data_IF_138300171144
#
_entry.id   IF_138300171144
#
_cell.length_a   1.000
_cell.length_b   1.000
_cell.length_c   1.000
_cell.angle_alpha   90.00
_cell.angle_beta   90.00
_cell.angle_gamma   90.00
#
_symmetry.space_group_name_H-M   'P 1'
#
loop_
_entity.id
_entity.type
_entity.pdbx_description
1 polymer ?
#
# COMPACT_ATOMS: atom_id res chain seq x y z
N UNK A 1 -5.24 20.17 -1.40
CA UNK A 1 -4.73 18.62 -1.93
C UNK A 1 -4.26 18.13 -0.66
N UNK A 2 -4.05 16.89 -0.22
CA UNK A 2 -3.63 16.36 1.15
C UNK A 2 -1.60 16.33 0.56
N UNK A 3 -1.04 16.25 1.56
CA UNK A 3 0.65 16.45 1.40
C UNK A 3 0.90 14.87 0.46
N UNK A 4 2.26 15.55 -0.46
CA UNK A 4 2.64 14.22 -1.02
C UNK A 4 3.58 12.83 -0.16
N UNK A 5 3.74 13.28 0.94
CA UNK A 5 4.54 12.17 1.53
C UNK A 5 3.64 12.43 3.11
N UNK A 6 3.13 11.33 3.31
CA UNK A 6 2.54 11.37 4.75
C UNK A 6 2.83 10.27 5.43
N UNK A 7 2.88 9.76 6.82
CA UNK A 7 3.09 8.91 7.90
C UNK A 7 2.17 9.05 8.55
N UNK A 8 1.04 7.94 9.01
CA UNK A 8 0.11 7.42 9.81
C UNK A 8 1.32 6.57 10.72
N UNK A 9 0.83 7.84 12.01
CA UNK A 9 1.76 6.88 13.19
C UNK A 9 0.88 7.30 14.45
N UNK A 10 0.95 5.70 15.50
CA UNK A 10 0.57 5.79 16.64
C UNK A 10 0.62 4.22 17.41
N UNK A 11 -0.01 4.16 18.09
CA UNK A 11 -0.25 2.74 18.78
C UNK A 11 -0.81 1.44 17.91
N UNK A 12 -0.51 0.38 18.35
CA UNK A 12 -0.87 -0.62 17.36
C UNK A 12 -2.32 -0.65 18.02
N UNK A 13 -3.53 -1.05 16.59
CA UNK A 13 -5.09 -1.10 16.77
C UNK A 13 -5.71 0.19 16.60
N UNK A 14 -5.17 1.31 16.36
CA UNK A 14 -5.87 2.87 16.61
C UNK A 14 -6.08 2.83 14.76
N UNK A 15 -6.30 1.78 13.75
CA UNK A 15 -6.55 1.89 12.55
C UNK A 15 -6.24 2.96 11.62
N UNK A 16 -4.60 2.51 11.48
CA UNK A 16 -3.60 3.16 10.55
C UNK A 16 -3.89 2.99 9.44
N UNK A 17 -4.13 1.61 9.23
CA UNK A 17 -4.95 0.51 7.90
C UNK A 17 -5.73 1.69 6.84
N UNK A 18 -6.91 1.79 8.28
CA UNK A 18 -7.71 2.45 7.26
C UNK A 18 -7.71 3.73 7.39
N UNK A 19 -7.25 4.50 7.77
CA UNK A 19 -6.76 5.88 7.52
C UNK A 19 -6.12 5.90 6.15
N UNK A 20 -4.68 5.09 6.30
CA UNK A 20 -3.88 4.64 4.93
C UNK A 20 -5.08 4.53 3.31
N UNK A 21 -6.16 3.85 3.45
CA UNK A 21 -7.24 3.44 2.48
C UNK A 21 -8.17 4.86 2.39
N UNK A 22 -8.50 5.43 3.84
CA UNK A 22 -9.47 6.94 3.28
C UNK A 22 -8.46 8.16 2.42
N UNK A 23 -7.08 7.66 2.77
CA UNK A 23 -5.51 9.23 2.70
C UNK A 23 -5.57 8.40 0.96
N UNK A 24 -5.69 7.45 0.48
CA UNK A 24 -5.94 7.19 -0.66
C UNK A 24 -6.63 7.28 -2.11
N UNK A 25 -7.81 7.21 -1.18
CA UNK A 25 -8.94 7.40 -1.96
C UNK A 25 -9.25 8.91 -2.27
N UNK A 26 -9.02 9.73 -0.93
CA UNK A 26 -8.94 11.05 -0.88
C UNK A 26 -7.93 11.72 -2.02
N UNK A 27 -7.09 11.10 -2.46
CA UNK A 27 -5.87 11.62 -3.68
C UNK A 27 -6.52 10.74 -4.86
N UNK A 28 -7.05 9.35 -4.90
CA UNK A 28 -7.08 8.92 -6.53
C UNK A 28 -8.68 9.07 -6.51
N UNK A 29 -9.51 9.09 -5.61
CA UNK A 29 -10.69 9.02 -5.91
C UNK A 29 -11.94 9.62 -4.80
N UNK A 30 -11.40 10.95 -4.68
CA UNK A 30 -12.31 11.96 -3.87
C UNK A 30 -13.92 11.49 -3.56
N UNK A 31 -14.45 11.82 -5.03
CA UNK A 31 -15.82 11.69 -5.23
C UNK A 31 -16.33 10.73 -4.20
N UNK A 32 -15.66 9.19 -4.70
CA UNK A 32 -16.43 8.07 -4.08
C UNK A 32 -16.27 8.41 -2.52
N UNK A 33 -15.08 8.53 -2.13
CA UNK A 33 -14.49 8.49 -0.50
C UNK A 33 -15.78 9.16 0.37
N UNK A 34 -16.36 10.50 -0.37
CA UNK A 34 -16.93 11.34 0.18
C UNK A 34 -18.95 10.75 0.09
N UNK A 35 -18.99 9.72 -0.79
CA UNK A 35 -19.87 9.34 -0.91
C UNK A 35 -20.67 8.11 -0.09
N UNK A 36 -19.32 7.69 -0.51
CA UNK A 36 -19.26 6.39 0.92
C UNK A 36 -18.75 6.45 2.35
N UNK A 37 -18.43 7.37 2.73
CA UNK A 37 -18.34 7.85 4.04
C UNK A 37 -19.20 7.01 5.32
N UNK A 38 -18.16 7.09 5.99
CA UNK A 38 -18.73 5.79 6.97
C UNK A 38 -18.97 4.23 6.54
N UNK A 39 -18.81 4.05 5.56
CA UNK A 39 -19.09 2.57 4.53
C UNK A 39 -17.31 1.84 4.50
N UNK A 40 -16.76 1.20 5.65
CA UNK A 40 -15.18 0.36 5.73
C UNK A 40 -15.67 -0.39 4.69
N UNK A 41 -16.22 -1.05 4.30
CA UNK A 41 -16.43 -2.59 3.58
C UNK A 41 -16.42 -2.05 1.94
N UNK A 42 -17.11 -0.73 1.55
CA UNK A 42 -17.65 0.19 0.28
C UNK A 42 -15.87 0.28 -0.17
N UNK A 43 -15.15 1.45 0.99
CA UNK A 43 -13.73 2.02 0.69
C UNK A 43 -13.30 0.92 0.33
N UNK A 44 -12.70 -0.04 1.28
CA UNK A 44 -12.17 -1.34 1.44
C UNK A 44 -12.04 -2.03 0.09
N UNK A 45 -13.52 -2.08 -0.43
CA UNK A 45 -13.38 -2.95 -2.29
C UNK A 45 -13.39 -1.52 -3.06
N UNK A 46 -13.45 -0.59 -3.18
CA UNK A 46 -12.84 0.20 -3.73
C UNK A 46 -11.14 0.52 -4.01
N UNK A 47 -10.71 0.57 -2.34
CA UNK A 47 -9.22 0.40 -2.43
C UNK A 47 -8.57 -0.97 -3.16
N UNK A 48 -9.32 -1.79 -2.89
CA UNK A 48 -8.79 -3.63 -3.79
C UNK A 48 -8.41 -3.05 -5.35
N UNK A 49 -9.89 -2.62 -5.76
CA UNK A 49 -9.90 -2.30 -7.58
C UNK A 49 -8.28 -1.36 -7.71
N UNK A 50 -8.15 -0.62 -7.06
CA UNK A 50 -7.38 0.16 -7.49
C UNK A 50 -5.47 -0.13 -7.30
N UNK A 51 -5.26 -1.12 -6.31
CA UNK A 51 -4.55 -2.10 -6.19
C UNK A 51 -4.49 -2.81 -7.18
N UNK A 52 -5.66 -3.41 -7.32
CA UNK A 52 -5.53 -4.37 -8.98
C UNK A 52 -5.30 -3.45 -10.22
N UNK A 53 -5.54 -2.35 -9.99
CA UNK A 53 -5.21 -1.93 -11.37
C UNK A 53 -4.13 -1.07 -11.70
N UNK A 54 -3.39 -1.26 -10.16
CA UNK A 54 -2.18 -0.74 -10.35
C UNK A 54 -1.69 0.73 -10.32
N UNK A 55 -2.60 1.79 -9.73
CA UNK A 55 -2.76 2.31 -9.43
C UNK A 55 -2.25 3.03 -7.91
N UNK A 56 -1.96 1.97 -7.38
CA UNK A 56 -1.75 1.63 -5.68
C UNK A 56 -0.87 0.30 -5.39
N UNK A 57 0.56 0.68 -5.21
CA UNK A 57 1.50 -0.37 -4.37
C UNK A 57 1.67 -0.30 -3.03
N UNK A 58 1.11 -1.43 -2.60
CA UNK A 58 1.49 -1.88 -1.28
C UNK A 58 2.93 -2.70 -1.15
N UNK A 59 4.04 -2.02 0.05
CA UNK A 59 4.79 -3.01 0.52
C UNK A 59 5.20 -2.75 2.22
N UNK A 60 5.59 -3.71 2.39
CA UNK A 60 5.74 -3.63 3.70
C UNK A 60 7.24 -3.49 4.08
N UNK A 61 8.19 -2.34 4.67
CA UNK A 61 9.61 -2.90 5.64
C UNK A 61 9.21 -3.51 6.22
N UNK A 62 10.96 -4.23 6.28
CA UNK A 62 11.46 -5.30 7.34
C UNK A 62 13.23 -5.28 7.36
N UNK A 63 13.27 -5.94 8.53
CA UNK A 63 15.33 -5.17 8.45
C UNK A 63 15.95 -5.70 7.60
N UNK A 64 15.23 -6.97 6.63
CA UNK A 64 15.85 -7.04 5.20
C UNK A 64 15.79 -6.14 4.42
N UNK A 65 14.86 -5.74 3.75
CA UNK A 65 13.91 -4.99 2.63
C UNK A 65 15.17 -4.22 1.97
N UNK A 66 15.72 -4.09 1.46
CA UNK A 66 16.95 -3.38 0.66
C UNK A 66 16.56 -1.99 -0.84
N UNK A 67 17.38 -1.49 -0.49
CA UNK A 67 17.21 -0.12 -2.08
C UNK A 67 17.18 -1.06 -2.88
N UNK A 68 17.96 -2.74 -3.18
CA UNK A 68 17.52 -3.36 -4.02
C UNK A 68 16.29 -3.73 -4.85
N UNK A 69 15.60 -4.24 -4.08
CA UNK A 69 14.00 -4.74 -3.61
C UNK A 69 13.17 -2.90 -4.27
N UNK A 70 13.67 -1.88 -3.40
CA UNK A 70 12.92 -0.27 -3.81
C UNK A 70 13.08 0.69 -5.22
N UNK A 71 14.09 0.50 -5.63
CA UNK A 71 14.51 1.09 -6.36
C UNK A 71 15.18 0.37 -7.59
N UNK A 72 16.24 0.19 -7.53
CA UNK A 72 17.29 -1.34 -8.59
C UNK A 72 17.94 -2.06 -7.97
N UNK A 73 18.61 -3.29 -8.60
CA UNK A 73 18.88 -4.25 -7.77
C UNK A 73 19.92 -5.62 -9.32
N UNK A 74 20.62 -6.13 -9.26
CA UNK A 74 21.00 -7.18 -10.04
C UNK A 74 20.58 -8.49 -9.84
N UNK A 75 19.95 -8.75 -10.65
CA UNK A 75 19.16 -10.36 -10.50
C UNK A 75 19.42 -10.93 -11.91
N UNK A 76 20.16 -12.05 -11.15
CA UNK A 76 20.35 -13.41 -11.83
C UNK A 76 19.70 -13.70 -12.96
N UNK A 77 19.76 -14.07 -14.25
CA UNK A 77 18.89 -14.37 -15.12
C UNK A 77 19.41 -15.61 -15.57
N UNK A 78 18.92 -17.34 -15.80
CA UNK A 78 19.53 -17.59 -16.49
C UNK A 78 19.01 -18.59 -17.91
N UNK A 79 19.59 -17.62 -19.17
CA UNK A 79 19.48 -18.39 -20.27
C UNK A 79 18.92 -19.94 -20.44
N UNK A 80 18.53 -20.01 -21.50
CA UNK A 80 18.24 -21.42 -22.04
C UNK A 80 19.48 -22.19 -22.50
N UNK A 81 20.51 -21.57 -22.34
CA UNK A 81 21.89 -22.30 -22.25
C UNK A 81 22.39 -22.53 -21.49
N UNK A 82 21.67 -22.06 -19.76
CA UNK A 82 22.58 -22.32 -18.71
C UNK A 82 23.23 -21.25 -17.80
N UNK A 83 23.46 -20.22 -18.78
CA UNK A 83 24.35 -19.10 -19.24
C UNK A 83 24.12 -18.08 -17.70
N UNK A 84 24.49 -17.92 -17.16
CA UNK A 84 24.08 -16.73 -15.53
C UNK A 84 24.26 -15.58 -16.19
N UNK A 85 23.68 -14.71 -16.68
CA UNK A 85 23.86 -13.05 -16.29
C UNK A 85 23.01 -12.39 -15.56
N UNK A 86 23.49 -10.82 -15.64
CA UNK A 86 22.96 -10.16 -14.68
C UNK A 86 22.60 -9.18 -15.18
N UNK A 87 20.83 -8.97 -14.72
CA UNK A 87 20.25 -8.30 -15.40
C UNK A 87 19.95 -6.96 -14.48
N UNK A 88 19.88 -5.43 -14.52
CA UNK A 88 19.38 -4.34 -13.31
C UNK A 88 17.94 -4.82 -13.50
N UNK A 89 17.28 -4.63 -12.70
CA UNK A 89 16.07 -4.94 -12.67
C UNK A 89 15.46 -3.36 -11.21
N UNK A 90 14.37 -3.04 -12.26
CA UNK A 90 13.64 -1.94 -11.17
C UNK A 90 12.75 -2.44 -10.02
N UNK A 91 13.04 -1.91 -8.97
CA UNK A 91 12.36 -2.07 -7.40
C UNK A 91 11.01 -1.44 -7.69
N UNK A 92 10.19 -2.15 -6.65
CA UNK A 92 8.71 -1.25 -6.77
C UNK A 92 8.32 -0.03 -6.80
N UNK A 93 9.24 0.85 -6.28
CA UNK A 93 9.17 2.41 -6.24
C UNK A 93 9.49 3.30 -7.92
N UNK A 94 11.10 2.44 -8.36
CA UNK A 94 11.25 2.66 -9.60
C UNK A 94 10.44 2.45 -10.93
N UNK A 95 9.92 1.26 -10.59
CA UNK A 95 8.64 0.59 -11.83
C UNK A 95 7.52 1.67 -11.64
N UNK A 96 7.08 2.31 -9.98
CA UNK A 96 5.81 2.72 -9.94
C UNK A 96 5.93 4.05 -10.52
N UNK A 97 7.06 4.79 -10.66
CA UNK A 97 7.84 5.71 -10.95
C UNK A 97 7.79 5.92 -12.51
N UNK A 98 8.31 5.03 -13.24
CA UNK A 98 8.36 4.58 -14.86
C UNK A 98 7.07 4.46 -15.32
N UNK A 99 5.79 3.70 -14.64
CA UNK A 99 5.17 3.57 -15.61
C UNK A 99 3.99 4.94 -15.73
N UNK A 100 4.21 5.82 -14.40
CA UNK A 100 3.93 7.30 -14.66
C UNK A 100 4.23 7.38 -16.00
N UNK A 101 5.33 7.65 -16.40
CA UNK A 101 6.17 8.54 -17.23
C UNK A 101 5.57 7.69 -18.68
N UNK A 102 5.49 6.54 -18.76
CA UNK A 102 5.26 5.59 -19.79
C UNK A 102 3.51 6.11 -20.12
N UNK A 103 2.67 6.52 -19.11
CA UNK A 103 1.11 7.06 -19.24
C UNK A 103 1.12 8.28 -20.06
N UNK A 104 2.10 9.39 -19.70
CA UNK A 104 2.25 10.88 -19.52
C UNK A 104 2.85 10.77 -20.94
N UNK A 105 3.33 9.86 -21.73
CA UNK A 105 4.61 10.22 -22.98
C UNK A 105 3.87 10.49 -24.14
N UNK A 106 2.38 9.87 -24.11
CA UNK A 106 1.62 9.63 -25.48
C UNK A 106 1.79 8.09 -26.31
N UNK A 107 2.94 7.53 -25.91
CA UNK A 107 3.64 6.49 -26.64
C UNK A 107 2.50 5.66 -27.89
N UNK A 108 1.40 5.25 -26.97
CA UNK A 108 0.62 4.49 -28.21
C UNK A 108 0.07 4.81 -28.39
N UNK A 109 -0.46 4.53 -29.53
CA UNK A 109 -2.35 5.02 -30.12
C UNK A 109 -3.47 4.65 -29.12
N UNK A 110 -4.15 5.60 -29.18
CA UNK A 110 -5.23 5.61 -27.82
C UNK A 110 -6.43 5.08 -28.48
N UNK A 111 -7.27 4.23 -27.70
CA UNK A 111 -8.56 3.44 -28.41
C UNK A 111 -9.60 4.98 -27.90
N UNK A 112 -10.85 4.49 -28.86
CA UNK A 112 -11.76 5.52 -29.12
C UNK A 112 -12.89 4.69 -28.68
N UNK A 113 -14.24 5.35 -28.20
CA UNK A 113 -15.33 5.07 -28.12
C UNK A 113 -16.07 4.75 -29.07
N UNK A 114 -17.11 3.72 -29.63
CA UNK A 114 -17.15 3.02 -30.78
C UNK A 114 -16.21 2.29 -31.80
N UNK A 115 -14.74 2.13 -31.41
CA UNK A 115 -14.23 1.25 -31.88
C UNK A 115 -14.22 -0.12 -32.06
N UNK A 116 -14.07 -0.62 -33.51
CA UNK A 116 -13.97 -2.09 -33.30
C UNK A 116 -13.07 -2.90 -33.13
N UNK A 117 -12.63 -4.06 -32.69
CA UNK A 117 -11.78 -5.02 -32.76
C UNK A 117 -12.14 -5.96 -32.29
N UNK A 118 -10.90 -7.33 -33.53
CA UNK A 118 -11.33 -8.86 -33.61
C UNK A 118 -12.22 -9.29 -34.11
N UNK A 119 -13.46 -9.99 -33.52
CA UNK A 119 -14.25 -10.27 -33.93
C UNK A 119 -15.35 -9.72 -33.61
N UNK A 120 -15.88 -8.77 -33.76
CA UNK A 120 -16.49 -7.96 -32.70
C UNK A 120 -17.10 -7.24 -31.30
N UNK A 121 -16.11 -7.18 -30.93
CA UNK A 121 -15.57 -6.29 -29.80
C UNK A 121 -15.64 -4.95 -29.81
N UNK A 122 -16.78 -4.35 -29.10
CA UNK A 122 -16.93 -2.65 -29.58
C UNK A 122 -16.43 -2.40 -27.95
N UNK A 123 -14.92 -1.03 -28.30
CA UNK A 123 -15.07 -0.31 -27.36
C UNK A 123 -16.24 0.55 -26.91
N UNK A 124 -16.74 0.28 -25.37
CA UNK A 124 -17.94 1.13 -24.69
C UNK A 124 -17.61 2.49 -23.91
N UNK A 125 -15.95 2.17 -23.35
CA UNK A 125 -15.08 3.36 -22.99
C UNK A 125 -13.51 2.91 -23.10
N UNK A 126 -13.04 3.97 -23.12
CA UNK A 126 -11.95 4.30 -23.33
C UNK A 126 -11.16 5.32 -22.42
N UNK A 127 -10.85 5.38 -21.42
CA UNK A 127 -10.09 6.40 -20.98
C UNK A 127 -8.08 5.97 -20.32
N UNK A 128 -7.33 6.65 -20.00
CA UNK A 128 -6.20 5.87 -20.31
C UNK A 128 -5.92 5.43 -18.80
N UNK A 129 -6.90 4.84 -18.15
CA UNK A 129 -6.78 4.04 -17.15
C UNK A 129 -7.28 2.57 -17.67
N UNK A 130 -8.50 2.60 -18.27
CA UNK A 130 -9.13 1.15 -18.75
C UNK A 130 -9.67 1.33 -19.87
N UNK A 131 -10.30 0.30 -20.44
CA UNK A 131 -10.32 -0.10 -22.25
C UNK A 131 -11.78 -0.84 -21.50
N UNK A 132 -12.86 -0.51 -21.75
CA UNK A 132 -14.43 -1.56 -21.64
C UNK A 132 -14.83 -2.02 -22.77
N UNK A 133 -14.91 -3.00 -23.44
CA UNK A 133 -15.35 -4.20 -24.31
C UNK A 133 -16.18 -4.64 -24.56
N UNK A 134 -17.08 -4.51 -24.78
CA UNK A 134 -18.89 -5.04 -25.17
C UNK A 134 -18.22 -6.39 -26.19
N UNK A 135 -18.09 -7.38 -25.77
CA UNK A 135 -18.30 -8.38 -26.16
C UNK A 135 -19.29 -8.89 -27.31
N UNK A 136 -19.19 -9.54 -28.55
CA UNK A 136 -20.10 -10.01 -29.31
C UNK A 136 -21.14 -10.40 -28.76
N UNK A 137 -21.33 -11.17 -27.69
CA UNK A 137 -22.31 -11.53 -27.05
C UNK A 137 -23.51 -11.47 -25.72
N UNK A 138 -22.56 -9.64 -25.94
CA UNK A 138 -23.15 -8.84 -24.97
C UNK A 138 -22.72 -8.81 -23.39
N UNK A 139 -21.63 -9.54 -22.81
CA UNK A 139 -21.26 -9.17 -21.80
C UNK A 139 -20.20 -8.24 -21.98
N UNK A 140 -19.86 -7.29 -21.05
CA UNK A 140 -18.88 -6.21 -21.02
C UNK A 140 -17.87 -6.99 -19.57
N UNK A 141 -16.21 -6.31 -20.52
CA UNK A 141 -15.03 -6.65 -19.45
C UNK A 141 -14.18 -5.28 -19.91
N UNK A 142 -13.70 -5.21 -18.82
CA UNK A 142 -12.45 -4.02 -18.56
C UNK A 142 -10.69 -4.60 -18.90
N UNK A 143 -10.38 -4.26 -19.70
CA UNK A 143 -8.71 -4.30 -19.07
C UNK A 143 -8.03 -3.10 -19.07
N UNK A 144 -6.87 -3.47 -18.01
CA UNK A 144 -6.02 -2.14 -17.24
C UNK A 144 -5.30 -1.66 -18.94
N UNK A 145 -5.28 0.13 -19.16
CA UNK A 145 -4.19 0.31 -19.99
C UNK A 145 -2.67 0.41 -19.62
N UNK A 146 -2.27 0.17 -17.97
CA UNK A 146 -1.37 -0.46 -17.44
C UNK A 146 -1.06 -1.24 -18.36
N UNK A 147 -1.45 -2.69 -18.20
CA UNK A 147 -1.29 -4.05 -18.39
C UNK A 147 -0.65 -4.11 -20.39
N UNK A 148 -2.01 -3.29 -21.06
CA UNK A 148 -1.70 -2.72 -22.30
C UNK A 148 -0.29 -2.23 -22.98
N UNK A 149 0.01 -1.25 -21.88
CA UNK A 149 1.08 -0.39 -22.34
C UNK A 149 2.10 -1.16 -22.38
N UNK A 150 2.40 -2.29 -20.93
CA UNK A 150 3.63 -2.92 -20.41
C UNK A 150 3.75 -3.60 -21.78
N UNK A 151 2.70 -4.41 -22.20
CA UNK A 151 2.69 -5.65 -23.12
C UNK A 151 3.34 -5.19 -24.63
N UNK A 152 2.71 -3.92 -24.49
CA UNK A 152 3.20 -2.87 -26.00
C UNK A 152 4.56 -2.42 -25.58
N UNK A 153 5.31 -2.13 -24.70
CA UNK A 153 6.03 -2.11 -24.42
C UNK A 153 7.48 -3.30 -24.58
N UNK A 154 6.86 -4.34 -23.93
CA UNK A 154 7.57 -5.30 -24.17
C UNK A 154 7.88 -6.12 -25.72
N UNK A 155 6.68 -5.65 -26.36
CA UNK A 155 6.30 -5.77 -27.87
C UNK A 155 7.22 -4.91 -28.69
N UNK A 156 7.39 -3.89 -28.73
CA UNK A 156 8.32 -2.71 -28.91
C UNK A 156 9.70 -2.75 -28.89
N UNK A 157 9.83 -3.40 -28.02
CA UNK A 157 11.44 -3.73 -27.40
C UNK A 157 11.75 -4.70 -27.90
N UNK A 158 10.69 -6.08 -28.97
CA UNK A 158 11.10 -7.20 -29.12
C UNK A 158 11.63 -8.02 -28.07
N UNK A 159 10.98 -8.26 -27.07
CA UNK A 159 10.83 -9.05 -25.36
C UNK A 159 9.96 -9.94 -26.04
N UNK A 160 8.73 -9.49 -26.91
CA UNK A 160 7.73 -10.65 -27.12
C UNK A 160 8.03 -10.04 -28.53
N UNK A 161 6.69 -11.39 -29.14
CA UNK A 161 6.16 -11.22 -30.40
C UNK A 161 4.50 -10.81 -29.98
N UNK A 162 4.14 -10.26 -30.63
CA UNK A 162 2.41 -10.58 -30.61
C UNK A 162 2.34 -11.87 -31.27
N UNK A 163 2.32 -12.86 -31.78
CA UNK A 163 2.83 -14.10 -32.06
C UNK A 163 2.39 -14.88 -30.75
N UNK A 164 3.28 -14.33 -29.30
CA UNK A 164 3.65 -15.11 -28.37
C UNK A 164 2.57 -14.68 -27.77
N UNK A 165 1.73 -13.50 -27.66
CA UNK A 165 0.58 -13.13 -26.99
C UNK A 165 -0.65 -14.13 -27.86
N UNK A 166 -1.01 -14.12 -29.04
CA UNK A 166 -2.15 -15.26 -29.12
C UNK A 166 -1.81 -16.37 -29.33
N UNK A 167 -0.87 -17.16 -29.12
CA UNK A 167 -0.49 -18.75 -28.85
C UNK A 167 -0.08 -18.52 -27.33
N UNK A 168 -0.18 -18.04 -26.57
CA UNK A 168 0.05 -17.95 -24.88
C UNK A 168 1.56 -18.43 -24.59
N UNK A 169 2.45 -18.34 -25.40
CA UNK A 169 3.89 -18.52 -25.27
C UNK A 169 4.47 -17.65 -24.42
N UNK A 170 4.31 -16.44 -24.48
CA UNK A 170 4.58 -15.15 -23.47
C UNK A 170 5.08 -15.55 -22.03
N UNK A 171 4.19 -16.86 -21.29
CA UNK A 171 4.80 -16.87 -19.94
C UNK A 171 5.99 -17.45 -19.77
N UNK A 172 6.32 -18.23 -21.19
CA UNK A 172 7.44 -19.09 -20.89
C UNK A 172 8.84 -18.19 -20.96
N UNK A 173 8.32 -16.73 -22.03
CA UNK A 173 9.79 -15.86 -21.96
C UNK A 173 9.54 -15.02 -21.01
N UNK A 174 8.44 -14.69 -20.17
CA UNK A 174 8.40 -13.90 -19.25
C UNK A 174 7.85 -14.52 -17.60
N UNK A 175 8.80 -15.61 -17.28
CA UNK A 175 8.51 -16.01 -16.23
C UNK A 175 8.26 -15.84 -15.33
N UNK A 176 8.53 -14.58 -14.62
CA UNK A 176 8.75 -13.76 -13.46
C UNK A 176 8.10 -12.23 -13.79
N UNK A 177 7.18 -12.16 -14.83
CA UNK A 177 6.10 -11.11 -15.05
C UNK A 177 5.22 -10.64 -14.13
N UNK A 178 4.72 -9.59 -13.41
CA UNK A 178 3.73 -9.11 -12.59
C UNK A 178 2.65 -9.37 -13.76
N UNK A 179 2.53 -9.70 -14.84
CA UNK A 179 1.21 -9.92 -15.79
C UNK A 179 0.57 -11.14 -14.97
N UNK A 180 -1.04 -11.09 -14.72
CA UNK A 180 -1.85 -12.20 -14.36
C UNK A 180 -1.67 -13.01 -15.67
N UNK A 181 -1.53 -14.27 -15.37
CA UNK A 181 -1.55 -15.13 -16.57
C UNK A 181 -3.39 -15.59 -17.07
N UNK A 182 -3.95 -15.60 -15.91
CA UNK A 182 -5.43 -15.89 -16.43
C UNK A 182 -5.92 -14.48 -16.92
N UNK A 183 -5.99 -13.70 -17.28
CA UNK A 183 -6.45 -12.38 -17.79
C UNK A 183 -5.34 -12.58 -19.48
N UNK A 184 -4.57 -12.70 -19.85
CA UNK A 184 -4.36 -12.96 -20.69
C UNK A 184 -4.62 -14.02 -21.67
N UNK A 185 -4.18 -15.23 -20.61
CA UNK A 185 -4.90 -16.38 -21.15
C UNK A 185 -6.31 -16.31 -21.56
N UNK A 186 -7.23 -15.35 -20.94
CA UNK A 186 -8.46 -15.39 -20.87
C UNK A 186 -9.27 -14.63 -22.30
N UNK A 187 -8.22 -13.59 -22.54
CA UNK A 187 -8.09 -12.58 -24.07
C UNK A 187 -7.27 -12.78 -25.06
N UNK A 188 -6.71 -13.79 -24.92
CA UNK A 188 -5.64 -14.58 -26.43
C UNK A 188 -6.28 -13.64 -27.79
N UNK A 189 -7.27 -14.07 -28.49
CA UNK A 189 -8.39 -13.37 -29.24
C UNK A 189 -8.65 -11.88 -29.22
N UNK A 190 -7.84 -11.12 -28.56
CA UNK A 190 -8.48 -9.74 -28.40
C UNK A 190 -7.43 -8.76 -27.67
N UNK A 191 -5.95 -9.13 -26.66
CA UNK A 191 -5.09 -8.50 -26.54
C UNK A 191 -4.26 -8.44 -27.45
N UNK A 192 -4.05 -9.41 -28.63
CA UNK A 192 -3.10 -9.05 -29.10
C UNK A 192 -3.54 -8.23 -30.79
N UNK A 193 -4.12 -7.90 -30.75
CA UNK A 193 -4.96 -7.53 -31.57
C UNK A 193 -5.33 -5.78 -31.13
N UNK A 194 -5.06 -5.50 -30.01
CA UNK A 194 -5.37 -4.37 -29.35
C UNK A 194 -3.98 -3.48 -29.01
N UNK A 195 -2.73 -5.02 -29.26
CA UNK A 195 -1.32 -4.36 -29.17
C UNK A 195 -0.67 -3.89 -30.51
N UNK A 196 -1.35 -4.44 -31.31
CA UNK A 196 -0.77 -4.49 -32.80
C UNK A 196 -1.84 -2.79 -33.05
N UNK A 197 -2.92 -2.55 -32.62
CA UNK A 197 -3.68 -0.96 -32.88
C UNK A 197 -2.45 -0.49 -32.17
N UNK A 198 -2.27 -0.36 -30.54
CA UNK A 198 -1.25 0.92 -30.17
C UNK A 198 -0.15 0.91 -30.98
N UNK A 199 0.51 -0.29 -31.01
CA UNK A 199 1.34 -0.01 -31.85
C UNK A 199 1.64 0.11 -33.49
N UNK A 200 0.63 0.73 -34.26
CA UNK A 200 0.36 0.66 -35.31
C UNK A 200 0.90 2.02 -35.59
N UNK A 201 2.06 2.44 -36.77
CA UNK A 201 2.44 3.75 -37.43
C UNK A 201 1.55 4.38 -37.86
N UNK A 202 1.06 5.72 -37.16
CA UNK A 202 0.14 6.88 -37.93
C UNK A 202 0.79 7.10 -39.16
N UNK A 203 -0.08 7.21 -40.08
CA UNK A 203 -0.32 8.04 -41.30
C UNK A 203 -1.30 8.60 -40.71
N UNK A 204 -1.29 10.18 -40.82
CA UNK A 204 -2.19 10.95 -40.80
C UNK A 204 -2.20 11.68 -39.01
N UNK A 205 -2.12 13.27 -39.34
CA UNK A 205 -2.31 14.21 -38.38
C UNK A 205 -1.29 14.26 -36.88
N UNK A 206 -0.61 14.92 -37.23
CA UNK A 206 0.24 15.75 -36.45
C UNK A 206 -0.66 16.32 -35.39
N UNK A 207 -0.95 15.66 -34.41
CA UNK A 207 -1.49 16.50 -32.59
C UNK A 207 0.27 17.01 -32.55
N UNK A 208 0.67 18.11 -32.98
CA UNK A 208 1.25 18.49 -31.86
C UNK A 208 0.90 18.36 -29.99
N UNK A 209 2.07 17.51 -29.59
CA UNK A 209 1.83 17.31 -28.22
C UNK A 209 1.73 18.92 -26.87
N UNK A 210 0.37 19.16 -27.27
CA UNK A 210 0.44 19.54 -25.93
C UNK A 210 0.09 18.55 -25.02
N UNK A 211 1.13 18.58 -24.06
CA UNK A 211 1.43 18.64 -22.86
C UNK A 211 -0.19 18.48 -21.90
N UNK A 212 -1.00 17.65 -22.34
CA UNK A 212 -2.06 18.00 -20.96
C UNK A 212 -1.18 16.72 -19.75
N UNK A 213 -0.71 17.50 -18.62
CA UNK A 213 -0.20 17.04 -17.74
C UNK A 213 -1.39 16.20 -17.50
N UNK A 214 -1.24 14.46 -17.54
CA UNK A 214 -2.12 13.77 -16.41
C UNK A 214 -2.03 14.04 -15.43
N UNK A 215 -3.44 14.47 -15.13
CA UNK A 215 -3.50 14.89 -13.55
C UNK A 215 -3.63 13.69 -12.50
N UNK A 216 -2.53 12.66 -12.86
CA UNK A 216 -3.08 10.99 -12.64
C UNK A 216 -2.18 10.70 -11.70
N UNK A 217 -2.62 11.09 -10.52
CA UNK A 217 -1.28 10.41 -8.93
C UNK A 217 -1.56 9.21 -9.04
N UNK A 218 -0.46 8.66 -8.21
CA UNK A 218 -0.62 7.41 -7.99
C UNK A 218 0.09 7.03 -6.68
N UNK A 219 -0.06 5.82 -6.45
CA UNK A 219 0.30 6.05 -4.62
C UNK A 219 1.05 4.64 -4.10
N UNK A 220 2.08 4.94 -3.58
CA UNK A 220 2.96 4.41 -2.71
C UNK A 220 2.34 3.94 -1.22
N UNK A 221 2.33 2.75 -0.93
CA UNK A 221 1.83 2.59 1.12
C UNK A 221 3.29 1.90 0.89
N UNK A 222 3.53 2.43 1.79
CA UNK A 222 4.84 1.78 3.09
C UNK A 222 4.28 1.45 4.32
N UNK A 223 4.03 0.18 4.41
CA UNK A 223 3.93 -0.31 5.55
C UNK A 223 4.72 -0.88 6.72
N UNK A 224 4.69 -0.32 7.79
CA UNK A 224 5.79 -0.26 9.04
C UNK A 224 6.97 0.06 8.38
N UNK A 225 7.22 1.43 7.59
CA UNK A 225 8.19 2.13 7.32
C UNK A 225 9.39 2.21 8.94
N UNK A 226 9.36 2.09 9.98
CA UNK A 226 10.30 2.38 10.69
C UNK A 226 11.07 0.65 10.60
N UNK A 227 10.57 -0.70 10.51
CA UNK A 227 10.92 -1.58 10.58
C UNK A 227 12.03 -1.96 9.50
N UNK A 228 12.45 -1.07 8.48
CA UNK A 228 13.81 -0.92 7.61
C UNK A 228 14.45 0.37 7.64
N UNK A 229 15.75 0.01 7.44
CA UNK A 229 16.96 0.92 7.53
C UNK A 229 16.41 2.17 6.37
N UNK A 230 15.56 2.98 6.71
CA UNK A 230 14.93 3.95 5.47
C UNK A 230 16.00 4.76 4.99
N UNK A 231 17.11 5.38 5.48
CA UNK A 231 17.75 6.14 4.67
C UNK A 231 18.70 5.38 3.75
N UNK A 232 19.25 3.50 3.89
CA UNK A 232 19.60 2.87 3.09
C UNK A 232 18.76 2.48 2.24
N UNK A 233 17.24 2.29 1.88
CA UNK A 233 16.37 1.62 1.25
C UNK A 233 15.67 2.73 0.29
N UNK A 234 15.71 4.12 0.36
CA UNK A 234 16.16 5.20 -0.35
C UNK A 234 17.20 5.87 -0.93
N UNK A 235 18.33 5.26 -0.22
CA UNK A 235 19.25 5.59 -0.94
C UNK A 235 19.61 7.20 -1.30
N UNK A 236 20.20 7.77 -2.98
CA UNK A 236 20.02 9.14 -3.19
C UNK A 236 18.62 9.55 -3.34
N UNK A 237 17.63 8.51 -3.57
CA UNK A 237 16.13 9.48 -3.40
C UNK A 237 15.31 9.88 -2.56
N UNK A 238 15.90 9.93 -1.48
CA UNK A 238 15.91 10.39 -0.13
C UNK A 238 16.09 11.94 -0.41
N UNK A 239 17.04 12.55 -1.45
CA UNK A 239 16.15 14.00 -1.33
C UNK A 239 15.00 14.24 -2.63
N UNK A 240 15.09 13.00 -3.53
CA UNK A 240 14.16 13.79 -4.34
C UNK A 240 12.78 13.14 -4.27
N UNK A 241 12.40 12.78 -3.24
CA UNK A 241 11.21 12.61 -2.38
C UNK A 241 10.42 14.09 -1.97
N UNK A 242 11.39 15.07 -2.04
CA UNK A 242 10.89 16.43 -1.43
C UNK A 242 10.30 17.14 -2.49
N UNK A 243 8.33 17.06 -2.46
CA UNK A 243 8.30 17.92 -3.64
C UNK A 243 8.75 19.10 -4.42
N UNK A 244 9.42 20.09 -3.73
CA UNK A 244 10.46 20.98 -4.97
C UNK A 244 10.89 20.66 -5.62
N UNK A 245 11.66 19.58 -5.72
CA UNK A 245 13.13 18.72 -6.05
C UNK A 245 12.25 17.59 -7.27
N UNK A 246 10.91 17.11 -6.98
CA UNK A 246 9.82 16.44 -8.38
C UNK A 246 10.29 16.57 -9.65
N UNK A 247 9.99 16.17 -10.15
CA UNK A 247 10.04 16.31 -11.62
C UNK A 247 8.76 17.58 -11.94
N UNK A 248 9.21 18.79 -12.63
CA UNK A 248 8.34 19.40 -13.21
C UNK A 248 8.10 20.87 -12.02
N UNK A 249 9.15 20.15 -11.02
CA UNK A 249 8.56 21.73 -10.24
C UNK A 249 10.10 22.68 -9.78
N UNK A 250 10.21 23.91 -9.46
CA UNK A 250 11.01 24.62 -9.41
C UNK A 250 12.08 24.69 -9.69
N UNK A 251 12.58 23.75 -8.45
CA UNK A 251 13.95 23.19 -7.94
C UNK A 251 14.41 21.80 -8.14
N UNK A 252 13.87 21.28 -9.25
CA UNK A 252 13.90 19.84 -9.56
C UNK A 252 15.23 18.70 -10.12
N UNK A 253 15.41 18.16 -9.36
CA UNK A 253 16.53 17.49 -9.46
C UNK A 253 16.54 16.23 -10.12
N UNK A 254 17.71 15.76 -10.71
CA UNK A 254 17.76 14.06 -11.20
C UNK A 254 19.22 13.83 -10.77
N UNK A 255 18.91 12.16 -10.46
CA UNK A 255 20.35 11.73 -10.21
C UNK A 255 20.80 10.48 -11.05
N UNK A 256 21.56 10.23 -10.91
CA UNK A 256 22.15 8.94 -11.80
C UNK A 256 22.12 7.89 -10.90
N UNK A 257 21.54 6.64 -11.11
CA UNK A 257 21.04 5.61 -10.52
C UNK A 257 22.96 4.55 -10.48
N UNK A 258 23.20 3.76 -9.07
CA UNK A 258 24.06 3.46 -9.15
C UNK A 258 24.50 2.13 -9.97
N UNK A 259 23.53 1.22 -10.52
CA UNK A 259 22.98 0.22 -11.06
C UNK A 259 22.91 0.47 -12.54
N UNK A 260 22.12 1.09 -12.96
CA UNK A 260 21.78 1.28 -14.70
C UNK A 260 22.26 2.77 -15.14
N UNK A 261 22.81 3.47 -14.31
CA UNK A 261 23.56 4.53 -14.81
C UNK A 261 22.47 5.48 -15.55
N UNK A 262 21.28 5.21 -15.55
CA UNK A 262 20.58 6.20 -15.82
C UNK A 262 20.54 7.17 -14.82
N UNK A 263 19.51 8.31 -15.74
CA UNK A 263 19.32 9.71 -15.00
C UNK A 263 17.71 9.35 -14.63
N UNK A 264 17.05 9.89 -13.05
CA UNK A 264 16.24 9.27 -12.85
C UNK A 264 15.66 10.84 -11.94
N UNK A 265 14.44 10.91 -11.86
CA UNK A 265 13.57 11.72 -10.84
C UNK A 265 12.24 11.03 -10.88
N UNK A 266 11.79 11.52 -9.44
CA UNK A 266 10.84 11.12 -9.35
C UNK A 266 9.41 12.28 -9.93
N UNK A 267 8.49 11.55 -10.40
CA UNK A 267 7.14 12.27 -11.27
C UNK A 267 6.40 12.95 -9.83
N UNK A 268 6.14 14.75 -10.12
CA UNK A 268 5.24 15.26 -9.15
C UNK A 268 3.74 14.87 -8.64
N UNK A 269 3.30 13.83 -9.21
CA UNK A 269 2.20 13.17 -9.10
C UNK A 269 2.29 11.85 -8.32
N UNK A 270 3.22 11.56 -7.63
CA UNK A 270 3.62 10.32 -6.65
C UNK A 270 3.34 10.35 -5.57
N UNK A 271 2.44 9.95 -4.85
CA UNK A 271 2.27 10.12 -3.58
C UNK A 271 2.95 8.72 -2.53
N UNK A 272 3.56 9.30 -1.65
CA UNK A 272 4.32 8.38 -0.62
C UNK A 272 3.22 7.94 0.47
N UNK A 273 3.11 6.97 1.25
CA UNK A 273 1.31 7.06 2.48
C UNK A 273 2.42 6.06 3.32
N UNK A 274 3.11 6.11 4.56
CA UNK A 274 3.75 5.24 5.45
C UNK A 274 2.77 4.78 6.69
N UNK A 275 3.11 4.13 7.03
CA UNK A 275 2.21 3.45 8.78
C UNK A 275 3.52 3.37 9.39
N UNK A 276 3.26 3.38 10.49
CA UNK A 276 4.57 3.49 11.94
C UNK A 276 3.74 3.28 13.12
N UNK A 277 4.10 1.80 13.58
CA UNK A 277 3.69 1.97 14.71
C UNK A 277 5.10 2.20 15.80
N UNK A 278 4.56 3.27 16.76
CA UNK A 278 4.99 3.95 17.67
C UNK A 278 5.82 2.99 18.96
N UNK A 279 5.14 1.75 19.55
CA UNK A 279 5.36 0.85 20.65
C UNK A 279 6.62 0.23 20.16
N UNK A 280 7.07 0.13 19.05
CA UNK A 280 8.26 -0.86 18.47
C UNK A 280 9.44 -0.52 19.08
N UNK A 281 9.90 -0.77 20.02
CA UNK A 281 11.29 -0.22 20.57
C UNK A 281 12.27 -1.00 19.65
N UNK A 282 12.12 -2.15 18.77
CA UNK A 282 13.28 -2.67 18.34
C UNK A 282 13.41 -1.90 16.98
N UNK A 283 12.99 -0.58 16.51
CA UNK A 283 12.92 -0.17 15.36
C UNK A 283 13.67 1.44 15.60
N UNK A 284 14.84 1.00 13.74
CA UNK A 284 15.53 2.42 14.12
C UNK A 284 14.91 4.13 13.94
N UNK A 285 15.27 4.54 14.60
CA UNK A 285 14.53 5.56 14.68
C UNK A 285 14.45 6.62 13.85
N UNK A 286 13.74 6.78 12.53
CA UNK A 286 13.80 7.13 11.75
C UNK A 286 14.36 8.75 11.42
N UNK A 287 15.20 8.62 10.76
CA UNK A 287 16.23 9.67 10.02
C UNK A 287 15.58 10.86 10.51
N UNK A 288 16.06 12.53 10.88
CA UNK A 288 15.74 13.96 10.42
C UNK A 288 15.65 14.08 9.54
N UNK A 289 16.42 13.45 8.09
CA UNK A 289 16.45 13.69 6.87
C UNK A 289 15.16 13.19 6.66
N UNK A 290 14.72 12.39 7.28
CA UNK A 290 12.79 11.58 6.45
C UNK A 290 12.09 12.62 6.69
N UNK A 291 12.13 12.97 8.27
CA UNK A 291 11.14 13.36 9.33
C UNK A 291 11.25 14.51 8.08
N UNK A 292 11.71 15.41 7.97
CA UNK A 292 11.50 17.35 7.19
C UNK A 292 10.64 16.90 6.06
N UNK A 293 10.64 15.13 5.23
CA UNK A 293 10.00 15.33 4.06
C UNK A 293 8.68 14.23 4.04
N UNK A 294 8.19 14.10 5.21
CA UNK A 294 7.38 13.44 5.44
C UNK A 294 6.26 14.19 6.47
N UNK A 295 4.82 15.04 6.19
CA UNK A 295 3.85 14.70 6.72
C UNK A 295 3.83 14.16 8.09
N UNK A 296 4.00 14.24 9.08
CA UNK A 296 3.28 13.03 9.84
C UNK A 296 2.05 13.43 10.90
N UNK A 297 1.33 12.61 10.72
CA UNK A 297 -0.52 12.31 11.01
C UNK A 297 -0.48 11.53 12.32
N UNK A 298 -1.03 11.83 13.50
CA UNK A 298 -1.31 10.68 14.87
C UNK A 298 -2.69 10.14 14.26
N UNK A 299 -2.56 8.89 14.48
CA UNK A 299 -3.79 8.15 14.71
C UNK A 299 -3.73 7.49 15.84
N UNK A 300 -4.63 8.45 16.97
CA UNK A 300 -4.33 7.71 18.51
C UNK A 300 -5.48 7.16 18.84
N UNK A 301 -5.54 6.37 19.63
CA UNK A 301 -6.67 5.79 20.30
C UNK A 301 -8.18 6.16 20.18
N UNK A 302 -9.02 5.52 19.92
CA UNK A 302 -10.25 6.37 20.04
C UNK A 302 -11.48 5.35 20.54
N UNK A 303 -11.56 5.37 21.96
CA UNK A 303 -12.77 5.03 22.81
C UNK A 303 -13.54 5.52 22.09
N UNK A 304 -14.58 6.13 21.49
CA UNK A 304 -15.54 7.23 21.49
C UNK A 304 -16.45 6.28 20.11
N UNK A 305 -15.31 5.14 19.03
CA UNK A 305 -15.97 3.88 18.07
C UNK A 305 -16.31 3.51 19.50
N UNK A 306 -16.47 3.04 20.34
CA UNK A 306 -17.24 1.90 20.73
C UNK A 306 -18.22 2.42 22.08
N UNK A 307 -18.50 3.35 21.92
CA UNK A 307 -19.57 4.20 23.07
C UNK A 307 -21.04 3.23 23.12
N UNK A 308 -21.48 2.90 21.90
CA UNK A 308 -22.86 1.62 22.22
C UNK A 308 -21.86 0.49 22.37
N UNK A 309 -21.14 0.25 22.88
CA UNK A 309 -20.73 -1.40 23.15
C UNK A 309 -20.59 -1.39 24.89
N UNK A 310 -22.12 -2.31 25.07
CA UNK A 310 -22.26 -2.69 26.59
C UNK A 310 -21.64 -4.12 26.99
N UNK A 311 -21.34 -5.19 28.08
CA UNK A 311 -21.01 -5.97 28.23
C UNK A 311 -21.36 -6.31 29.68
N UNK A 312 -22.16 -6.90 29.92
CA UNK A 312 -22.79 -7.27 31.75
C UNK A 312 -22.88 -5.86 32.76
N UNK A 313 -23.36 -4.77 31.62
CA UNK A 313 -22.96 -3.18 32.77
C UNK A 313 -21.74 -2.56 32.98
N UNK A 314 -20.46 -3.10 31.80
CA UNK A 314 -19.51 -2.63 31.70
C UNK A 314 -19.73 -1.82 29.95
N UNK A 315 -19.38 -0.46 30.18
CA UNK A 315 -18.79 0.15 29.50
C UNK A 315 -17.33 0.55 28.51
N UNK A 316 -17.29 0.16 27.55
CA UNK A 316 -16.20 -0.32 26.81
C UNK A 316 -15.55 0.81 26.34
N UNK A 317 -16.00 1.99 25.99
CA UNK A 317 -15.54 2.63 25.92
C UNK A 317 -14.64 3.05 27.14
N UNK A 318 -15.45 3.81 28.23
CA UNK A 318 -14.84 4.21 29.10
C UNK A 318 -13.78 3.09 29.97
N UNK A 319 -13.74 1.65 29.62
CA UNK A 319 -12.68 0.60 30.42
C UNK A 319 -11.41 0.94 29.45
N UNK A 320 -11.53 1.27 28.18
CA UNK A 320 -10.26 1.74 27.44
C UNK A 320 -9.66 3.11 27.43
N UNK A 321 -10.78 4.24 28.02
CA UNK A 321 -10.33 5.25 27.99
C UNK A 321 -9.32 5.17 29.93
N UNK A 322 -9.86 5.17 30.81
CA UNK A 322 -9.02 4.49 32.11
C UNK A 322 -8.07 3.51 31.90
N UNK A 323 -7.87 2.53 31.29
CA UNK A 323 -7.03 1.85 30.93
C UNK A 323 -5.73 2.63 29.92
N UNK A 324 -6.03 3.08 29.07
CA UNK A 324 -4.93 4.18 28.20
C UNK A 324 -4.28 4.97 29.45
N UNK A 325 -5.56 5.83 29.91
CA UNK A 325 -5.04 7.10 31.47
C UNK A 325 -3.81 6.49 32.21
N UNK A 326 -4.29 5.18 32.58
CA UNK A 326 -2.59 4.45 33.59
C UNK A 326 -1.51 4.16 32.88
N UNK A 327 -2.17 3.49 31.51
CA UNK A 327 -0.68 3.27 30.45
C UNK A 327 0.03 4.43 30.26
N UNK A 328 -1.07 5.86 29.57
CA UNK A 328 0.11 6.71 29.45
C UNK A 328 0.76 7.70 30.79
N UNK A 329 0.25 7.67 31.94
CA UNK A 329 1.24 7.71 33.47
C UNK A 329 2.47 6.97 33.53
N UNK A 330 2.38 5.55 33.18
CA UNK A 330 2.86 4.42 33.78
C UNK A 330 4.35 4.27 32.55
N UNK A 331 3.99 4.80 31.75
CA UNK A 331 4.80 4.70 30.45
C UNK A 331 4.87 5.63 29.89
N UNK A 332 3.92 5.68 28.13
CA UNK A 332 3.59 6.94 27.91
C UNK A 332 2.45 6.69 26.58
N UNK A 333 2.59 7.73 25.52
CA UNK A 333 1.04 7.77 24.97
C UNK A 333 1.37 6.75 23.52
N UNK A 334 2.05 6.24 23.21
CA UNK A 334 2.62 5.06 21.87
C UNK A 334 2.79 4.06 22.27
N UNK A 335 2.32 3.60 23.91
CA UNK A 335 1.77 2.22 24.19
C UNK A 335 0.20 2.41 24.69
N UNK A 336 -0.42 3.28 24.63
CA UNK A 336 -1.66 3.06 24.46
C UNK A 336 -2.33 2.11 23.77
N UNK A 337 -3.55 1.09 24.30
CA UNK A 337 -4.07 0.61 23.81
C UNK A 337 -5.24 0.83 22.91
N UNK A 338 -5.18 0.19 21.12
CA UNK A 338 -5.74 1.03 20.13
C UNK A 338 -7.58 0.30 20.36
N UNK A 339 -8.84 0.84 19.72
CA UNK A 339 -9.84 1.06 19.81
C UNK A 339 -10.17 -0.54 19.37
N UNK A 340 -9.53 -0.96 17.69
CA UNK A 340 -9.31 -2.43 17.57
C UNK A 340 -9.23 -3.54 18.25
N UNK A 341 -8.91 -3.58 19.31
CA UNK A 341 -8.93 -5.45 19.93
C UNK A 341 -10.08 -5.41 20.68
N UNK A 342 -11.42 -4.28 20.87
CA UNK A 342 -12.39 -4.08 21.07
C UNK A 342 -13.52 -4.27 20.30
N UNK A 343 -13.12 -4.01 19.01
CA UNK A 343 -14.06 -3.65 17.57
C UNK A 343 -15.17 -5.04 17.46
N UNK A 344 -14.73 -6.51 18.11
CA UNK A 344 -15.49 -7.64 17.87
C UNK A 344 -16.45 -7.63 18.72
N UNK A 345 -16.05 -6.70 19.87
CA UNK A 345 -17.69 -7.10 20.46
C UNK A 345 -18.62 -6.49 20.22
N UNK A 346 -18.82 -5.66 18.82
CA UNK A 346 -19.90 -5.07 18.15
C UNK A 346 -20.91 -5.98 17.76
N UNK A 347 -20.21 -7.40 17.52
CA UNK A 347 -21.09 -8.36 17.19
C UNK A 347 -21.47 -9.49 18.03
N UNK A 348 -20.29 -9.27 19.08
CA UNK A 348 -20.59 -10.21 19.83
C UNK A 348 -19.98 -9.86 21.20
N UNK A 349 -21.03 -9.03 22.36
CA UNK A 349 -21.29 -8.49 23.26
C UNK A 349 -21.28 -9.32 24.46
N UNK A 350 -20.60 -10.70 24.48
CA UNK A 350 -20.55 -11.62 25.70
C UNK A 350 -18.85 -11.56 26.63
N UNK A 351 -19.33 -11.70 27.73
CA UNK A 351 -18.51 -11.66 29.10
C UNK A 351 -16.97 -12.61 28.56
N UNK A 352 -17.11 -13.88 27.74
CA UNK A 352 -17.10 -14.99 27.48
C UNK A 352 -15.88 -13.91 26.46
N UNK A 353 -16.21 -13.00 25.36
CA UNK A 353 -15.85 -12.43 24.05
C UNK A 353 -14.23 -11.67 24.82
N UNK A 354 -15.31 -10.90 25.88
CA UNK A 354 -14.24 -10.13 26.56
C UNK A 354 -13.29 -10.71 27.22
N UNK A 355 -13.30 -11.49 27.92
CA UNK A 355 -12.24 -12.55 28.88
C UNK A 355 -11.08 -12.83 27.75
N UNK A 356 -11.68 -13.71 26.37
CA UNK A 356 -10.93 -13.94 25.12
C UNK A 356 -10.06 -12.48 25.04
N UNK A 357 -10.57 -11.48 24.98
CA UNK A 357 -9.18 -10.54 24.52
C UNK A 357 -8.41 -10.20 25.75
N UNK A 358 -8.75 -9.75 26.71
CA UNK A 358 -8.15 -9.68 27.61
C UNK A 358 -6.82 -10.79 27.91
N UNK A 359 -7.19 -12.10 27.94
CA UNK A 359 -6.25 -13.17 27.92
C UNK A 359 -5.20 -13.29 26.84
N UNK A 360 -5.83 -13.28 25.55
CA UNK A 360 -5.13 -13.66 24.21
C UNK A 360 -4.44 -12.54 23.87
N UNK A 361 -4.58 -10.79 23.74
CA UNK A 361 -4.64 -9.97 23.49
C UNK A 361 -3.77 -8.95 24.48
N UNK A 362 -4.80 -8.26 25.56
CA UNK A 362 -4.35 -7.63 25.98
C UNK A 362 -3.21 -8.06 27.28
N UNK A 363 -3.56 -8.31 27.99
CA UNK A 363 -2.56 -9.33 28.88
C UNK A 363 -1.40 -9.26 28.28
N UNK A 364 -0.84 -10.45 27.23
CA UNK A 364 0.44 -10.45 26.84
C UNK A 364 1.37 -9.39 25.85
N UNK A 365 0.27 -8.26 25.37
CA UNK A 365 0.91 -6.81 24.95
C UNK A 365 1.33 -5.90 26.28
N UNK A 366 0.77 -6.12 27.31
CA UNK A 366 1.40 -5.29 29.05
C UNK A 366 2.69 -6.02 29.46
N UNK A 367 2.84 -7.49 29.03
CA UNK A 367 3.49 -8.51 29.60
C UNK A 367 4.23 -7.69 28.71
N UNK A 368 4.86 -7.71 27.79
CA UNK A 368 5.80 -7.18 26.42
C UNK A 368 5.81 -5.43 26.79
N UNK A 369 4.62 -4.75 27.11
CA UNK A 369 5.23 -3.03 27.12
C UNK A 369 5.95 -3.15 28.52
N UNK A 370 5.67 -4.16 29.60
CA UNK A 370 6.25 -3.53 30.97
C UNK A 370 7.71 -4.30 31.33
N UNK A 371 7.77 -5.31 30.30
CA UNK A 371 9.23 -5.95 30.35
C UNK A 371 8.44 -7.24 31.40
N UNK A 372 7.26 -8.02 31.38
CA UNK A 372 7.09 -8.69 32.10
C UNK A 372 7.06 -8.14 34.03
N UNK A 373 7.05 -6.67 34.40
CA UNK A 373 6.83 -5.69 35.31
C UNK A 373 5.35 -5.93 36.10
N UNK A 374 4.98 -6.93 36.32
CA UNK A 374 3.52 -7.89 36.96
C UNK A 374 3.14 -6.63 38.24
N UNK A 375 3.81 -5.65 38.84
CA UNK A 375 3.53 -4.61 39.47
C UNK A 375 2.98 -3.43 38.59
N UNK A 376 3.62 -3.17 37.88
CA UNK A 376 3.21 -2.20 36.87
C UNK A 376 1.42 -2.55 35.82
N UNK A 377 1.88 -3.74 35.69
CA UNK A 377 0.32 -4.55 35.10
C UNK A 377 -0.43 -4.11 35.69
N UNK A 378 -0.83 -5.07 37.11
CA UNK A 378 -1.32 -5.03 38.36
C UNK A 378 -2.21 -3.52 38.14
N UNK A 379 -1.20 -2.29 38.59
CA UNK A 379 -1.81 -0.94 38.23
C UNK A 379 -2.07 -0.37 37.51
N UNK A 380 -1.66 -1.07 36.02
CA UNK A 380 -2.99 -0.83 34.46
C UNK A 380 -4.31 -1.18 35.16
N UNK A 381 -4.30 -2.81 35.56
CA UNK A 381 -5.90 -3.29 35.70
C UNK A 381 -6.66 -3.10 36.91
N UNK A 382 -5.76 -2.52 37.80
CA UNK A 382 -6.46 -1.66 39.29
C UNK A 382 -6.55 -3.06 40.41
N UNK A 383 -5.66 -4.16 40.07
CA UNK A 383 -5.92 -5.13 41.33
C UNK A 383 -5.63 -4.77 42.28
N UNK A 384 -5.10 -3.61 42.57
CA UNK A 384 -4.34 -3.36 43.92
C UNK A 384 -5.71 -3.14 45.29
N UNK A 385 -6.60 -2.45 44.00
CA UNK A 385 -8.31 -2.37 44.58
C UNK A 385 -9.10 -3.38 45.02
N UNK A 386 -8.35 -4.61 44.25
CA UNK A 386 -9.46 -5.63 44.18
C UNK A 386 -9.46 -6.61 45.65
N UNK A 387 -10.56 -7.35 45.75
CA UNK A 387 -10.17 -8.46 46.42
C UNK A 387 -9.32 -9.52 46.07
N UNK A 388 -8.17 -10.33 46.56
CA UNK A 388 -7.59 -11.62 46.31
C UNK A 388 -7.76 -11.94 45.33
N UNK A 389 -9.11 -12.68 45.49
CA UNK A 389 -10.09 -13.25 44.14
C UNK A 389 -10.52 -12.85 43.17
N UNK A 390 -10.65 -11.46 42.89
CA UNK A 390 -11.06 -10.73 41.72
C UNK A 390 -9.51 -9.92 40.93
N UNK A 391 -9.00 -10.19 41.45
CA UNK A 391 -7.60 -9.96 40.72
C UNK A 391 -7.00 -10.71 39.22
N UNK A 392 -6.81 -9.70 38.30
CA UNK A 392 -6.40 -11.08 37.39
C UNK A 392 -5.16 -11.43 37.24
N UNK A 393 -4.11 -10.48 38.43
CA UNK A 393 -2.66 -11.20 38.62
C UNK A 393 -2.69 -11.61 39.92
N UNK A 394 -2.67 -12.75 39.77
CA UNK A 394 -3.04 -13.62 41.45
C UNK A 394 -0.71 -14.16 41.53
N UNK A 395 -0.56 -13.35 42.89
CA UNK A 395 0.73 -13.58 43.14
C UNK A 395 0.64 -14.90 44.16
N UNK A 396 1.66 -15.76 43.75
CA UNK A 396 1.83 -17.32 44.03
C UNK A 396 2.03 -16.93 45.66
N UNK A 397 1.63 -17.67 46.59
CA UNK A 397 2.02 -17.73 48.05
C UNK A 397 3.61 -18.16 47.68
N UNK A 398 4.56 -17.00 48.46
CA UNK A 398 5.69 -17.28 48.57
C UNK A 398 5.84 -18.03 50.00
N UNK A 399 5.60 -19.42 50.05
CA UNK A 399 6.10 -20.49 50.66
C UNK A 399 7.32 -19.85 51.21
N UNK A 400 8.13 -19.18 52.03
CA UNK A 400 9.00 -19.07 52.77
C UNK A 400 9.10 -19.35 53.87
N UNK A 401 8.59 -21.05 54.07
CA UNK A 401 8.82 -22.03 54.87
C UNK A 401 10.60 -22.36 54.59
N UNK A 402 11.12 -21.79 55.99
CA UNK A 402 12.55 -21.84 56.88
C UNK A 402 13.56 -22.38 55.73
#
# INVERSE_FOLDING_TARGET
>A
MPSLNQIFFGPPGTGKTYATVEATLQILDQPFLVKNAGSRSALKARFDELLAASDVRFVTFHQSFSYEDFVEGLRATTDEQGQIRYEVVSGVFKSLCESIASELSGKYRAFKVGDRYGTGYKVIRANDYIIELEKPKGKNFGLAMSLLNALADDVSQGVLSVNDLSTGNWEEKLPNSTYDPYLVKGYRNIVPVLIEHMLSKRNEDFRTAEVVQSERSKVLIIDEINRGNVSRIFGELITLIEPSKRAGASEALEVTLPYSKERFSIPSNIHLIGTMNTSDRSLAALDIALRRRFTFIEVPPNPELLEDIEVDGIAIDELLSVMNQRIAVLLDQDHCLGHAYFMPLESDPTLERLAGIFREQILPLLQEYFFEDWQRIQWVLNDQRKAPENRFLIQPSQDLSE
#
